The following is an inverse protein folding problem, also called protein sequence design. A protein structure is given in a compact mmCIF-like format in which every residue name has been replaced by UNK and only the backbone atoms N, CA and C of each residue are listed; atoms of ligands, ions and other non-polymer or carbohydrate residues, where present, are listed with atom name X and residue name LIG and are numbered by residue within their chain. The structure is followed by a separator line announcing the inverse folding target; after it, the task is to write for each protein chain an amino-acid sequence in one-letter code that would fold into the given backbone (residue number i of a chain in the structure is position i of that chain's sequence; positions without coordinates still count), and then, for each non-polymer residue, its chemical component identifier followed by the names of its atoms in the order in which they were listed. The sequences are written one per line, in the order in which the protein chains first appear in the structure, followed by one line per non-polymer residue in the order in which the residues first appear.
data_IF_492224807289
#
_entry.id   IF_492224807289
#
_cell.length_a   1.000
_cell.length_b   1.000
_cell.length_c   1.000
_cell.angle_alpha   90.00
_cell.angle_beta   90.00
_cell.angle_gamma   90.00
#
_symmetry.space_group_name_H-M   'P 1'
#
loop_
_entity.id
_entity.type
_entity.pdbx_description
1 polymer ?
#
# COMPACT_ATOMS: atom_id res chain seq x y z
N UNK A 1 -37.53 -19.02 20.46
CA UNK A 1 -36.20 -17.81 19.52
C UNK A 1 -36.96 -17.90 17.95
N UNK A 2 -37.12 -17.03 17.33
CA UNK A 2 -37.44 -16.36 16.13
C UNK A 2 -36.03 -16.09 15.40
N UNK A 3 -35.81 -16.77 14.87
CA UNK A 3 -34.54 -16.86 13.52
C UNK A 3 -35.13 -15.72 12.49
N UNK A 4 -34.76 -14.46 12.34
CA UNK A 4 -34.99 -13.74 10.81
C UNK A 4 -34.12 -13.84 9.92
N UNK A 5 -34.05 -14.76 8.71
CA UNK A 5 -33.12 -15.13 7.74
C UNK A 5 -33.59 -13.67 6.69
N UNK A 6 -32.68 -12.70 6.93
CA UNK A 6 -32.91 -11.76 5.55
C UNK A 6 -31.56 -11.82 4.64
N UNK A 7 -30.93 -13.10 4.40
CA UNK A 7 -29.98 -13.35 3.66
C UNK A 7 -31.16 -13.03 1.82
N UNK A 8 -30.02 -12.35 0.90
CA UNK A 8 -30.35 -12.40 -0.31
C UNK A 8 -29.63 -14.12 -1.21
N UNK A 9 -30.18 -14.76 -1.42
CA UNK A 9 -29.71 -15.43 -3.07
C UNK A 9 -28.58 -14.54 -3.84
N UNK A 10 -27.97 -14.99 -3.50
CA UNK A 10 -26.84 -14.37 -5.49
C UNK A 10 -27.20 -15.66 -6.00
N UNK A 11 -27.90 -14.80 -6.90
CA UNK A 11 -29.01 -14.95 -8.38
C UNK A 11 -27.49 -14.69 -9.35
N UNK A 12 -27.38 -15.15 -10.35
CA UNK A 12 -25.81 -14.78 -11.13
C UNK A 12 -25.99 -13.50 -11.79
N UNK A 13 -27.13 -12.44 -11.55
CA UNK A 13 -26.96 -11.28 -11.97
C UNK A 13 -27.54 -10.38 -10.99
N UNK A 14 -26.55 -10.61 -10.12
CA UNK A 14 -26.08 -9.62 -8.72
C UNK A 14 -24.88 -8.72 -9.71
N UNK A 15 -24.85 -7.35 -9.65
CA UNK A 15 -24.49 -6.01 -9.78
C UNK A 15 -22.33 -6.80 -9.26
N UNK A 16 -21.90 -7.33 -10.44
CA UNK A 16 -20.45 -7.71 -10.09
C UNK A 16 -19.78 -7.07 -9.19
N UNK A 17 -20.59 -6.40 -7.90
CA UNK A 17 -19.56 -5.18 -7.49
C UNK A 17 -18.32 -5.43 -7.22
N UNK A 18 -17.50 -4.66 -6.95
CA UNK A 18 -16.09 -4.67 -6.05
C UNK A 18 -14.97 -5.69 -6.12
N UNK A 19 -14.50 -6.04 -7.69
CA UNK A 19 -13.35 -7.10 -7.50
C UNK A 19 -12.30 -6.60 -7.28
N UNK A 20 -11.94 -7.46 -5.98
CA UNK A 20 -10.47 -6.72 -6.10
C UNK A 20 -9.03 -6.86 -7.04
N UNK A 21 -8.41 -5.92 -6.89
CA UNK A 21 -7.51 -6.40 -8.15
C UNK A 21 -5.99 -5.85 -7.62
N UNK A 22 -5.29 -6.11 -7.85
CA UNK A 22 -2.83 -6.42 -7.54
C UNK A 22 -2.48 -5.42 -8.12
N UNK A 23 -2.21 -4.01 -7.38
CA UNK A 23 -1.10 -3.22 -7.62
C UNK A 23 0.35 -3.36 -7.10
N UNK A 24 1.79 -2.96 -8.10
CA UNK A 24 2.39 -3.12 -7.15
C UNK A 24 3.73 -1.96 -7.88
N UNK A 25 4.47 -1.45 -7.45
CA UNK A 25 5.08 -0.50 -7.98
C UNK A 25 6.73 -0.95 -6.97
N UNK A 26 8.20 -0.34 -7.42
CA UNK A 26 9.01 -0.69 -7.24
C UNK A 26 10.19 0.30 -6.55
N UNK A 27 10.76 0.34 -5.21
CA UNK A 27 10.61 1.73 -4.36
C UNK A 27 12.25 1.89 -4.90
N UNK A 28 13.20 2.08 -5.50
CA UNK A 28 14.56 2.63 -5.57
C UNK A 28 14.91 3.43 -4.27
N UNK A 29 15.39 3.48 -3.36
CA UNK A 29 15.86 4.64 -2.00
C UNK A 29 16.78 5.56 -3.14
N UNK A 30 17.74 4.64 -3.94
CA UNK A 30 18.93 5.67 -4.13
C UNK A 30 18.68 6.63 -5.27
N UNK A 31 17.72 6.29 -5.80
CA UNK A 31 16.32 7.07 -6.98
C UNK A 31 15.76 7.88 -5.97
N UNK A 32 14.73 7.53 -5.00
CA UNK A 32 14.60 8.22 -3.51
C UNK A 32 15.77 9.79 -3.38
N UNK A 33 16.76 9.50 -2.73
CA UNK A 33 17.66 10.48 -2.54
C UNK A 33 18.04 11.04 -3.51
N UNK A 34 18.17 10.65 -4.65
CA UNK A 34 18.48 11.28 -6.19
C UNK A 34 16.99 12.41 -6.72
N UNK A 35 16.25 11.96 -6.17
CA UNK A 35 15.25 13.23 -6.75
C UNK A 35 14.78 13.42 -5.57
N UNK A 36 14.87 13.80 -4.59
CA UNK A 36 15.38 14.66 -3.46
C UNK A 36 16.39 15.63 -3.34
N UNK A 37 17.23 15.48 -4.15
CA UNK A 37 18.81 16.49 -4.21
C UNK A 37 19.23 16.18 -2.65
N UNK A 38 19.16 15.24 -1.95
CA UNK A 38 19.84 15.24 -0.70
C UNK A 38 19.55 13.90 0.33
N UNK A 39 20.86 13.32 0.69
CA UNK A 39 20.79 11.95 0.75
C UNK A 39 19.28 12.04 2.32
N UNK A 40 18.21 10.86 2.43
CA UNK A 40 17.41 10.40 3.01
C UNK A 40 17.55 10.66 4.15
N UNK A 41 16.77 11.11 4.75
CA UNK A 41 16.65 11.68 6.48
C UNK A 41 15.52 10.92 7.54
N UNK A 42 15.03 10.68 8.56
CA UNK A 42 14.23 10.23 9.36
C UNK A 42 13.33 11.46 8.47
N UNK A 43 11.96 11.11 8.82
CA UNK A 43 10.52 11.86 8.43
C UNK A 43 10.80 12.35 7.40
N UNK A 44 11.42 11.74 6.08
CA UNK A 44 11.23 11.54 4.78
C UNK A 44 10.34 10.62 4.37
N UNK A 45 8.87 11.37 3.23
CA UNK A 45 7.98 10.21 3.36
C UNK A 45 8.77 10.24 1.90
N UNK A 46 8.62 8.83 1.06
CA UNK A 46 8.31 8.02 -0.27
C UNK A 46 7.10 7.54 -0.73
N UNK A 47 6.38 8.03 -1.66
CA UNK A 47 5.07 7.82 -2.10
C UNK A 47 5.34 6.56 -2.93
N UNK A 48 4.59 5.75 -2.77
CA UNK A 48 5.49 3.59 -3.11
C UNK A 48 3.91 3.32 -4.07
N UNK A 49 2.68 3.64 -3.40
CA UNK A 49 1.40 3.50 -4.69
C UNK A 49 0.53 4.47 -5.00
N UNK A 50 0.00 4.65 -5.46
CA UNK A 50 -0.95 6.08 -5.58
C UNK A 50 -2.44 5.30 -5.49
N UNK A 51 -3.32 5.40 -4.14
CA UNK A 51 -4.89 4.95 -4.24
C UNK A 51 -5.88 5.67 -4.32
N UNK A 52 -6.55 5.29 -5.70
CA UNK A 52 -7.96 5.95 -6.07
C UNK A 52 -8.69 6.59 -4.43
N UNK A 53 -9.16 7.67 -4.61
CA UNK A 53 -10.41 8.15 -3.91
C UNK A 53 -11.56 6.58 -4.13
N UNK A 54 -12.02 6.82 -2.71
CA UNK A 54 -13.37 5.49 -2.72
C UNK A 54 -12.58 3.72 -3.05
N UNK A 55 -11.60 4.01 -2.38
CA UNK A 55 -11.01 2.94 -2.38
C UNK A 55 -10.43 2.08 -0.98
N UNK A 56 -11.40 0.74 -1.01
CA UNK A 56 -10.32 0.01 0.04
C UNK A 56 -9.29 -0.83 0.18
N UNK A 57 -8.70 -0.54 0.27
CA UNK A 57 -7.33 -1.30 0.76
C UNK A 57 -7.25 -2.56 1.67
N UNK A 58 -7.47 -3.68 0.92
CA UNK A 58 -7.53 -5.24 1.68
C UNK A 58 -6.71 -5.37 1.87
N UNK A 59 -5.34 -5.54 1.56
CA UNK A 59 -4.04 -5.73 1.84
C UNK A 59 -2.71 -4.95 1.10
N UNK A 60 -1.68 -4.51 2.47
CA UNK A 60 -0.60 -4.14 1.39
C UNK A 60 0.74 -4.70 2.35
N UNK A 61 1.89 -4.58 1.54
CA UNK A 61 2.82 -4.96 1.95
C UNK A 61 3.99 -5.20 1.22
N UNK A 62 5.45 -4.76 1.45
CA UNK A 62 6.30 -5.21 0.57
C UNK A 62 7.57 -6.46 0.49
N UNK A 63 8.22 -6.76 -0.52
CA UNK A 63 9.30 -7.89 -0.48
C UNK A 63 10.63 -6.61 -1.20
N UNK A 64 11.88 -6.99 0.03
CA UNK A 64 13.23 -6.51 -0.25
C UNK A 64 13.62 -7.10 -1.34
N UNK A 65 14.29 -6.41 -2.19
CA UNK A 65 14.28 -6.92 -3.90
C UNK A 65 15.93 -6.68 -4.33
N UNK A 66 16.09 -5.58 -3.51
CA UNK A 66 17.63 -5.57 -3.72
C UNK A 66 18.13 -5.20 -2.20
N UNK A 67 18.98 -5.73 -1.28
CA UNK A 67 19.49 -5.62 -0.10
C UNK A 67 19.92 -3.56 0.46
N UNK A 68 19.83 -3.35 1.30
CA UNK A 68 20.08 -2.03 1.72
C UNK A 68 21.98 -2.09 1.42
N UNK A 69 22.57 -1.13 0.74
CA UNK A 69 23.39 -0.91 1.29
C UNK A 69 23.92 0.56 0.99
N UNK A 70 24.93 1.11 1.84
CA UNK A 70 25.33 2.63 2.16
C UNK A 70 26.35 2.87 3.63
N UNK A 71 26.44 4.21 4.16
CA UNK A 71 27.00 3.84 5.17
C UNK A 71 25.85 3.88 6.25
N UNK A 72 24.61 4.50 6.14
CA UNK A 72 23.78 3.72 7.15
C UNK A 72 23.78 2.51 8.11
N UNK A 73 23.71 3.27 9.42
CA UNK A 73 23.79 1.86 10.62
C UNK A 73 22.82 1.74 10.86
N UNK A 74 21.54 2.35 10.62
CA UNK A 74 20.26 2.50 10.98
C UNK A 74 19.54 2.82 10.12
N UNK A 75 18.74 2.18 9.24
CA UNK A 75 17.90 2.61 8.22
C UNK A 75 16.24 1.55 8.79
N UNK A 76 14.99 2.12 9.41
CA UNK A 76 14.03 1.99 9.46
C UNK A 76 12.83 3.00 9.01
N UNK A 77 11.67 1.88 8.68
CA UNK A 77 10.91 2.80 7.81
C UNK A 77 9.19 1.78 8.51
N UNK A 78 8.26 2.75 8.50
CA UNK A 78 6.76 2.43 8.48
C UNK A 78 6.21 2.32 7.03
N UNK A 79 5.45 1.53 7.08
CA UNK A 79 4.43 1.42 5.48
C UNK A 79 3.10 1.62 6.15
N UNK A 80 2.30 2.56 5.39
CA UNK A 80 0.82 2.81 5.67
C UNK A 80 0.16 3.93 4.74
N UNK A 81 -0.47 4.77 5.03
CA UNK A 81 -0.91 6.00 4.19
C UNK A 81 -1.33 6.91 5.27
N UNK A 82 -0.77 8.09 4.01
CA UNK A 82 -0.06 9.48 4.37
C UNK A 82 -1.83 10.35 5.33
N UNK A 83 -2.57 9.82 4.84
CA UNK A 83 -3.64 10.71 5.06
C UNK A 83 -4.46 9.91 6.04
N UNK A 84 -3.92 8.73 6.66
CA UNK A 84 -4.50 7.72 7.76
C UNK A 84 -3.16 8.33 8.78
N UNK A 85 -3.05 6.52 8.48
CA UNK A 85 -2.10 5.60 9.63
C UNK A 85 -0.88 5.55 8.94
N UNK A 86 0.24 6.14 9.22
CA UNK A 86 1.45 5.73 8.58
C UNK A 86 2.31 4.53 8.72
N UNK A 87 1.92 4.07 10.01
CA UNK A 87 2.53 2.64 9.96
C UNK A 87 1.40 1.54 10.40
N UNK A 88 0.15 1.91 9.41
CA UNK A 88 -0.92 1.09 9.60
C UNK A 88 -0.99 -0.58 9.02
N UNK A 89 0.19 -0.94 8.17
CA UNK A 89 0.79 -2.08 7.50
C UNK A 89 1.58 -2.68 7.92
N UNK A 90 2.84 -1.68 8.48
CA UNK A 90 4.09 -2.11 8.72
C UNK A 90 4.55 -0.83 9.11
N UNK A 91 5.30 -1.27 11.13
CA UNK A 91 5.73 -0.48 12.06
C UNK A 91 7.44 -0.67 12.29
N UNK A 92 7.94 0.16 12.21
CA UNK A 92 9.47 -0.14 12.03
C UNK A 92 10.19 -0.69 11.71
N UNK A 93 10.35 -1.50 10.41
CA UNK A 93 10.90 -2.26 9.59
C UNK A 93 12.48 -1.52 9.29
N UNK A 94 13.15 -2.78 9.91
CA UNK A 94 14.42 -2.49 9.83
C UNK A 94 15.12 -3.27 8.81
N UNK A 95 15.39 -2.52 7.90
CA UNK A 95 15.64 -2.38 6.36
C UNK A 95 17.29 -2.85 6.37
N UNK A 96 18.15 -1.40 7.24
CA UNK A 96 19.62 -2.16 6.88
C UNK A 96 19.99 -3.84 7.49
N UNK A 97 19.30 -4.51 8.56
CA UNK A 97 19.00 -5.72 8.39
C UNK A 97 18.46 -6.66 7.59
N UNK A 98 17.98 -6.13 6.57
CA UNK A 98 17.22 -7.00 6.08
C UNK A 98 17.66 -7.59 5.00
N UNK A 99 17.44 -9.27 4.08
CA UNK A 99 17.90 -10.05 3.04
C UNK A 99 17.17 -9.71 1.92
N UNK A 100 17.68 -10.20 0.75
CA UNK A 100 16.69 -9.89 -0.48
C UNK A 100 15.91 -11.08 0.08
N UNK A 101 14.47 -10.95 -0.51
CA UNK A 101 13.21 -12.05 -0.32
C UNK A 101 12.92 -12.08 1.04
N UNK A 102 12.98 -11.13 1.97
CA UNK A 102 12.39 -10.95 3.11
C UNK A 102 11.25 -10.00 2.85
N UNK A 103 9.79 -9.98 3.05
CA UNK A 103 8.99 -9.57 3.15
C UNK A 103 8.38 -9.08 4.38
N UNK A 104 7.74 -7.70 3.80
CA UNK A 104 6.79 -7.35 5.69
C UNK A 104 6.36 -8.06 6.61
N UNK A 105 6.62 -7.83 7.51
CA UNK A 105 6.02 -8.37 8.53
C UNK A 105 4.05 -7.79 8.82
N UNK A 106 3.47 -8.88 8.94
CA UNK A 106 2.18 -8.24 8.71
C UNK A 106 1.83 -7.84 10.18
N UNK A 107 1.72 -6.25 10.35
CA UNK A 107 1.38 -5.76 11.56
C UNK A 107 -0.02 -6.51 12.29
N UNK A 108 0.11 -7.08 13.54
CA UNK A 108 -0.59 -7.45 14.39
C UNK A 108 -2.24 -7.03 14.65
N UNK A 109 -2.75 -6.22 14.09
CA UNK A 109 -3.88 -5.27 14.36
C UNK A 109 -3.68 -5.10 12.96
N UNK A 110 -4.14 -5.34 11.49
CA UNK A 110 -4.20 -4.78 10.46
C UNK A 110 -5.65 -5.21 10.15
N UNK A 111 -6.18 -3.75 9.63
CA UNK A 111 -7.79 -3.62 9.42
C UNK A 111 -7.53 -3.30 8.00
N UNK A 112 -8.32 -3.22 7.29
CA UNK A 112 -8.65 -2.92 6.27
C UNK A 112 -9.12 -1.82 5.63
N UNK A 113 -8.16 -0.60 5.20
CA UNK A 113 -8.25 0.93 5.17
C UNK A 113 -9.34 1.16 4.23
N UNK A 114 -9.71 2.61 4.39
CA UNK A 114 -10.51 3.31 3.22
C UNK A 114 -9.95 4.66 3.09
N UNK A 115 -9.60 4.56 1.70
CA UNK A 115 -9.63 5.69 0.89
C UNK A 115 -10.62 6.48 0.61
N UNK A 116 -11.32 7.82 1.27
CA UNK A 116 -12.56 8.14 1.27
C UNK A 116 -12.64 8.87 -0.04
N UNK A 117 -12.98 10.48 -0.35
CA UNK A 117 -13.41 11.18 -1.46
C UNK A 117 -12.33 11.70 -1.66
N UNK A 118 -11.08 11.48 -1.44
CA UNK A 118 -9.70 12.28 -2.00
C UNK A 118 -8.62 11.44 -2.34
N UNK A 119 -8.11 10.87 -3.42
CA UNK A 119 -7.29 10.17 -3.80
C UNK A 119 -6.04 10.44 -2.98
N UNK A 120 -4.99 9.19 -2.51
CA UNK A 120 -4.23 9.02 -1.57
C UNK A 120 -2.90 8.54 -1.86
N UNK A 121 -2.30 8.22 -0.93
CA UNK A 121 -0.96 7.26 -1.43
C UNK A 121 -0.85 5.74 -0.20
N UNK A 122 -0.37 5.13 -0.73
CA UNK A 122 0.60 4.47 0.50
C UNK A 122 2.13 4.47 0.46
N UNK A 123 2.69 4.90 1.86
CA UNK A 123 4.08 5.61 1.54
C UNK A 123 4.80 4.61 2.47
N UNK A 124 5.74 5.15 2.29
CA UNK A 124 7.15 4.71 3.01
C UNK A 124 7.90 5.95 4.09
N UNK A 125 7.16 5.74 4.95
CA UNK A 125 8.10 7.04 6.08
C UNK A 125 9.10 6.45 6.93
N UNK A 126 10.20 7.14 6.69
CA UNK A 126 11.74 6.76 7.39
C UNK A 126 11.43 7.05 8.57
N UNK A 127 11.24 6.20 9.59
CA UNK A 127 11.79 6.75 11.51
C UNK A 127 12.93 6.64 11.36
N UNK A 128 14.11 6.27 10.97
CA UNK A 128 15.21 6.50 11.12
C UNK A 128 16.18 6.38 10.13
N UNK A 129 17.26 7.11 10.09
CA UNK A 129 18.18 7.37 8.47
C UNK A 129 19.60 7.64 9.83
N UNK A 130 20.32 6.82 9.49
CA UNK A 130 21.77 7.84 9.95
C UNK A 130 22.75 7.21 8.62
N UNK A 131 23.27 8.27 8.49
CA UNK A 131 24.17 8.37 7.21
C UNK A 131 23.37 8.53 5.83
N UNK A 132 24.22 7.86 4.62
CA UNK A 132 24.00 7.42 3.50
C UNK A 132 23.25 6.47 2.48
N UNK A 133 22.45 6.21 2.02
CA UNK A 133 21.45 4.86 1.36
C UNK A 133 22.42 5.22 0.18
N UNK A 134 23.05 4.14 -0.53
CA UNK A 134 23.61 3.52 -2.09
C UNK A 134 23.16 2.83 -2.76
N UNK A 135 22.38 2.09 -2.20
CA UNK A 135 21.31 0.61 -2.74
C UNK A 135 20.37 0.20 -1.52
N UNK A 136 18.86 -0.34 -2.40
CA UNK A 136 18.34 -0.53 -1.60
C UNK A 136 16.91 -0.66 -2.40
N UNK A 137 16.41 -1.60 -2.95
CA UNK A 137 15.11 -1.60 -3.41
C UNK A 137 14.18 -2.53 -2.65
N UNK A 138 12.56 -1.65 -2.35
CA UNK A 138 12.01 -2.84 -1.90
C UNK A 138 10.77 -2.63 -3.46
N UNK A 139 10.21 -3.86 -3.14
CA UNK A 139 8.52 -3.75 -4.24
C UNK A 139 7.69 -4.03 -3.21
N UNK A 140 7.07 -2.79 -3.40
CA UNK A 140 5.46 -2.73 -2.69
C UNK A 140 4.29 -3.17 -3.43
N UNK A 141 3.53 -3.89 -2.46
CA UNK A 141 2.27 -4.61 -3.44
C UNK A 141 1.09 -3.73 -2.98
N UNK A 142 -0.03 -3.98 -2.78
CA UNK A 142 -1.75 -3.58 -2.54
C UNK A 142 -2.60 -4.58 -3.02
N UNK A 143 -3.34 -5.09 -2.64
CA UNK A 143 -4.55 -5.46 -3.54
C UNK A 143 -5.72 -4.64 -2.94
N UNK A 144 -6.39 -3.64 -3.53
CA UNK A 144 -7.51 -2.41 -3.66
C UNK A 144 -8.62 -2.82 -4.22
N UNK A 145 -9.80 -2.28 -3.93
CA UNK A 145 -11.13 -2.84 -4.13
C UNK A 145 -11.90 -1.54 -4.10
N UNK A 146 -12.03 -1.20 -5.16
CA UNK A 146 -13.37 0.17 -5.45
C UNK A 146 -14.16 0.00 -4.84
N UNK A 147 -14.53 1.09 -3.91
CA UNK A 147 -16.04 0.94 -3.32
C UNK A 147 -17.05 2.38 -3.96
N UNK A 148 -16.20 2.71 -4.67
CA UNK A 148 -17.35 3.96 -5.08
C UNK A 148 -18.57 3.49 -5.89
N UNK A 149 -19.64 3.68 -5.13
CA UNK A 149 -20.94 3.37 -5.88
C UNK A 149 -21.30 1.39 -5.85
N UNK A 150 -22.53 1.80 -5.14
CA UNK A 150 -23.43 1.14 -4.80
C UNK A 150 -24.45 0.52 -6.22
N UNK A 151 -23.87 0.26 -7.43
CA UNK A 151 -24.50 0.31 -8.58
C UNK A 151 -24.84 0.99 -9.37
N UNK A 152 -24.69 2.14 -9.29
CA UNK A 152 -24.66 3.30 -10.63
C UNK A 152 -22.96 3.33 -11.22
N UNK A 153 -22.57 2.59 -12.44
CA UNK A 153 -22.15 2.68 -13.08
C UNK A 153 -21.73 3.71 -13.59
N UNK A 154 -20.93 4.96 -13.29
CA UNK A 154 -20.47 6.46 -13.95
C UNK A 154 -20.02 5.64 -15.15
N UNK A 155 -19.90 6.61 -16.67
CA UNK A 155 -20.10 6.60 -17.44
C UNK A 155 -18.60 6.15 -18.65
N UNK A 156 -17.86 5.96 -17.15
CA UNK A 156 -16.33 6.24 -17.46
C UNK A 156 -16.36 4.20 -16.88
N UNK A 157 -16.70 3.85 -16.42
CA UNK A 157 -16.91 2.69 -15.66
C UNK A 157 -17.40 1.23 -16.22
N UNK A 158 -18.30 1.86 -17.28
CA UNK A 158 -19.18 1.12 -18.35
C UNK A 158 -18.31 0.06 -19.06
N UNK A 159 -17.00 0.53 -19.07
CA UNK A 159 -16.04 -0.42 -20.20
C UNK A 159 -15.05 -1.75 -19.54
N UNK A 160 -15.32 -1.81 -18.17
CA UNK A 160 -14.35 -2.11 -17.11
C UNK A 160 -15.25 -3.52 -17.36
N UNK A 161 -16.16 -3.76 -17.13
CA UNK A 161 -16.77 -4.85 -16.86
C UNK A 161 -17.21 -5.13 -17.85
N UNK A 162 -17.60 -4.64 -19.01
CA UNK A 162 -18.27 -5.29 -20.12
C UNK A 162 -17.24 -6.09 -21.26
N UNK A 163 -15.81 -5.68 -20.84
CA UNK A 163 -14.90 -6.35 -22.15
C UNK A 163 -14.01 -7.65 -21.65
N UNK A 164 -15.11 -8.46 -20.36
CA UNK A 164 -14.50 -9.82 -19.93
C UNK A 164 -15.36 -10.30 -20.16
#
# INVERSE_FOLDING_TARGET
MATVDLSIAQTGNTPRGRKPYYVQNSVNFATAASSKGTALAASDVIKAITVPANTLILHAGFEVTTAHAGTSTDTAFDFGVTGGDVDNFVDGFDFDGASVGDYSPQAAAFNPVIVGGTADTIDILLQAMTGTTTAGVVRCYAVLMDIDDVGSLGADEVDRDQLA
#
